data_IF_018600979871
#
_entry.id   IF_018600979871
#
_cell.length_a   1.000
_cell.length_b   1.000
_cell.length_c   1.000
_cell.angle_alpha   90.00
_cell.angle_beta   90.00
_cell.angle_gamma   90.00
#
_symmetry.space_group_name_H-M   'P 1'
#
loop_
_entity.id
_entity.type
_entity.pdbx_description
1 polymer ?
#
# COMPACT_ATOMS: atom_id res chain seq x y z
N UNK A 1 -11.31 12.30 18.11
CA UNK A 1 -12.46 12.67 17.02
C UNK A 1 -13.34 13.32 16.95
N UNK A 2 -14.31 13.05 18.37
CA UNK A 2 -15.06 13.89 18.82
C UNK A 2 -15.30 15.57 18.39
N UNK A 3 -13.74 16.46 18.65
CA UNK A 3 -14.08 17.33 18.60
C UNK A 3 -13.80 17.77 17.09
N UNK A 4 -12.54 17.34 16.09
CA UNK A 4 -13.53 17.62 14.48
C UNK A 4 -14.64 16.81 13.99
N UNK A 5 -15.06 15.87 14.34
CA UNK A 5 -16.39 15.53 14.28
C UNK A 5 -17.74 16.60 14.45
N UNK A 6 -17.52 17.30 15.66
CA UNK A 6 -17.85 18.25 16.12
C UNK A 6 -18.01 19.53 14.99
N UNK A 7 -16.99 19.92 15.02
CA UNK A 7 -16.77 21.39 14.31
C UNK A 7 -16.68 21.09 12.42
N UNK A 8 -16.09 20.27 11.98
CA UNK A 8 -16.48 19.51 10.88
C UNK A 8 -17.34 18.80 10.28
N UNK A 9 -18.35 19.56 10.32
CA UNK A 9 -19.92 19.50 10.08
C UNK A 9 -19.81 19.70 8.38
N UNK A 10 -19.70 19.20 7.51
CA UNK A 10 -19.81 19.28 6.03
C UNK A 10 -21.57 19.11 5.45
N UNK A 11 -21.87 20.03 4.67
CA UNK A 11 -23.41 19.94 3.98
C UNK A 11 -23.27 19.14 2.95
N UNK A 12 -22.53 18.70 2.63
CA UNK A 12 -22.73 17.16 1.95
C UNK A 12 -22.58 16.17 2.32
N UNK A 13 -23.21 14.91 1.74
CA UNK A 13 -23.63 13.83 2.18
C UNK A 13 -22.56 12.79 2.34
N UNK A 14 -21.05 12.98 2.38
CA UNK A 14 -20.19 12.22 2.75
C UNK A 14 -20.27 11.16 3.94
N UNK A 15 -20.16 9.48 3.65
CA UNK A 15 -20.50 8.74 4.58
C UNK A 15 -19.54 8.59 5.63
N UNK A 16 -18.30 8.85 5.42
CA UNK A 16 -17.30 8.93 6.60
C UNK A 16 -17.05 9.52 7.22
N UNK A 17 -16.90 9.92 8.63
CA UNK A 17 -16.40 10.50 9.86
C UNK A 17 -15.23 11.09 9.49
N UNK A 18 -15.38 12.14 9.16
CA UNK A 18 -14.43 13.73 8.95
C UNK A 18 -12.99 14.06 9.91
N UNK A 19 -13.20 13.28 11.01
CA UNK A 19 -11.81 13.60 11.80
C UNK A 19 -11.55 12.18 11.24
N UNK A 20 -11.81 11.17 11.54
CA UNK A 20 -10.95 9.84 10.35
C UNK A 20 -10.55 10.11 9.42
N UNK A 21 -10.99 11.04 8.36
CA UNK A 21 -10.57 10.92 6.86
C UNK A 21 -9.37 12.54 6.94
N UNK A 22 -9.30 13.23 8.13
CA UNK A 22 -8.24 14.44 8.74
C UNK A 22 -7.20 13.38 9.38
N UNK A 23 -7.25 12.76 9.92
CA UNK A 23 -6.22 11.22 10.02
C UNK A 23 -5.23 10.14 9.65
N UNK A 24 -6.32 9.65 8.62
CA UNK A 24 -6.05 9.04 7.52
C UNK A 24 -4.91 9.46 6.46
N UNK A 25 -5.20 11.09 6.24
CA UNK A 25 -4.65 11.87 5.50
C UNK A 25 -3.25 12.40 5.89
N UNK A 26 -3.56 12.98 7.33
CA UNK A 26 -2.20 13.07 8.01
C UNK A 26 -0.94 11.81 7.82
N UNK A 27 -1.55 10.71 8.02
CA UNK A 27 -0.78 9.55 7.95
C UNK A 27 -0.12 9.13 6.83
N UNK A 28 -0.74 9.47 5.93
CA UNK A 28 -0.66 9.06 4.26
C UNK A 28 0.64 10.19 3.76
N UNK A 29 0.63 11.43 4.80
CA UNK A 29 1.74 12.12 4.50
C UNK A 29 2.69 12.49 4.64
N UNK A 30 2.66 11.33 6.06
CA UNK A 30 3.99 11.09 6.73
C UNK A 30 4.65 9.73 6.25
N UNK A 31 4.18 9.26 5.59
CA UNK A 31 4.39 8.02 4.44
C UNK A 31 4.91 8.47 3.48
N UNK A 32 4.35 8.81 2.52
CA UNK A 32 4.64 9.46 1.54
C UNK A 32 5.92 10.01 1.53
N UNK A 33 5.95 11.12 2.13
CA UNK A 33 7.26 11.72 2.67
C UNK A 33 8.36 11.19 3.55
N UNK A 34 8.42 9.98 4.17
CA UNK A 34 9.27 9.08 4.27
C UNK A 34 9.57 8.10 2.85
N UNK A 35 8.98 7.41 2.07
CA UNK A 35 9.37 7.03 0.94
C UNK A 35 10.22 7.79 -0.07
N UNK A 36 9.71 9.53 0.35
CA UNK A 36 10.45 10.18 -1.08
C UNK A 36 11.93 10.77 -0.36
N UNK A 37 12.14 10.62 0.77
CA UNK A 37 12.95 9.99 1.64
C UNK A 37 13.97 9.06 1.62
N UNK A 38 13.64 7.94 1.17
CA UNK A 38 13.79 6.52 0.93
C UNK A 38 14.38 6.32 -0.92
N UNK A 39 14.28 6.97 -1.66
CA UNK A 39 14.59 7.40 -3.12
C UNK A 39 14.52 8.59 -3.22
N UNK A 40 16.10 8.62 -3.68
CA UNK A 40 16.08 10.46 -4.32
C UNK A 40 17.06 10.71 -5.73
N UNK A 41 16.97 9.54 -6.22
CA UNK A 41 17.33 9.85 -7.78
C UNK A 41 17.48 8.58 -8.54
N UNK A 42 17.38 8.30 -9.58
CA UNK A 42 17.32 7.66 -10.96
C UNK A 42 18.04 6.13 -10.66
N UNK A 43 19.33 6.11 -9.75
CA UNK A 43 20.16 5.19 -9.59
C UNK A 43 20.22 5.27 -7.96
N UNK A 44 19.03 5.53 -7.36
CA UNK A 44 18.73 5.12 -5.82
C UNK A 44 17.98 4.38 -5.63
N UNK A 45 17.96 2.72 -5.24
CA UNK A 45 17.37 1.83 -5.31
C UNK A 45 16.50 1.52 -4.14
N UNK A 46 15.42 1.41 -3.44
CA UNK A 46 14.88 1.31 -2.34
C UNK A 46 13.44 0.30 -2.21
N UNK A 47 13.36 -0.87 -1.21
CA UNK A 47 12.29 -2.07 -1.18
C UNK A 47 11.54 -0.86 -0.29
N UNK A 48 10.32 -0.96 0.34
CA UNK A 48 8.75 -0.49 1.47
C UNK A 48 8.34 -1.51 1.67
N UNK A 49 8.49 -2.04 2.70
CA UNK A 49 7.02 -2.77 3.13
C UNK A 49 6.62 -2.14 4.04
N UNK A 50 5.02 -1.91 3.49
CA UNK A 50 3.62 -1.47 4.43
C UNK A 50 2.87 -2.77 5.19
N UNK A 51 3.31 -2.34 5.69
CA UNK A 51 3.17 -3.79 7.33
C UNK A 51 1.55 -3.82 7.68
N UNK A 52 0.10 -3.33 7.26
CA UNK A 52 -0.93 -2.87 7.70
C UNK A 52 -1.93 -3.68 7.06
N UNK A 53 -2.86 -3.90 7.41
CA UNK A 53 -4.40 -4.75 7.01
C UNK A 53 -4.99 -3.19 6.22
N UNK A 54 -4.92 -2.04 6.36
CA UNK A 54 -5.35 -0.76 5.84
C UNK A 54 -5.03 -0.58 4.75
N UNK A 55 -3.84 -0.87 4.44
CA UNK A 55 -3.63 -0.97 2.55
C UNK A 55 -3.95 -1.40 1.56
N UNK A 56 -4.85 -2.48 2.11
CA UNK A 56 -5.90 -3.33 1.17
C UNK A 56 -7.19 -2.53 0.27
N UNK A 57 -7.10 -1.26 1.38
CA UNK A 57 -8.49 -0.24 0.65
C UNK A 57 -7.93 0.50 0.12
N UNK A 58 -8.59 0.37 -1.51
CA UNK A 58 -8.26 0.98 -2.49
C UNK A 58 -8.27 2.85 -2.30
N UNK A 59 -9.01 3.38 -1.31
CA UNK A 59 -8.68 4.52 -0.64
C UNK A 59 -7.96 5.05 -0.15
N UNK A 60 -6.73 4.03 0.49
CA UNK A 60 -5.11 3.68 1.23
C UNK A 60 -4.77 4.04 0.11
N UNK A 61 -4.28 3.42 -0.93
CA UNK A 61 -3.87 3.16 -1.99
C UNK A 61 -3.41 3.88 -2.82
N UNK A 62 -4.88 5.00 -3.50
CA UNK A 62 -5.21 6.33 -3.89
C UNK A 62 -4.33 7.10 -3.20
N UNK A 63 -4.24 7.50 -1.85
CA UNK A 63 -3.35 8.73 -1.64
C UNK A 63 -1.83 8.44 -1.03
N UNK A 64 -1.08 6.77 -2.09
CA UNK A 64 0.08 6.79 -2.23
C UNK A 64 0.55 7.62 -3.68
N UNK A 65 1.71 8.50 -3.76
CA UNK A 65 1.83 8.66 -4.68
C UNK A 65 1.67 7.84 -6.56
N UNK A 66 1.09 8.51 -7.33
CA UNK A 66 0.64 7.54 -8.40
C UNK A 66 1.98 6.66 -9.44
N UNK A 67 3.32 7.09 -9.20
CA UNK A 67 4.20 6.08 -9.16
C UNK A 67 4.32 5.36 -8.42
N UNK A 68 4.64 5.52 -7.29
CA UNK A 68 4.57 4.40 -5.99
C UNK A 68 3.43 3.21 -6.25
N UNK A 69 1.69 3.76 -6.64
CA UNK A 69 1.08 3.20 -6.89
C UNK A 69 1.24 1.67 -8.20
N UNK A 70 2.41 2.37 -8.88
CA UNK A 70 2.37 1.73 -9.95
C UNK A 70 3.82 0.26 -9.73
N UNK A 71 4.31 0.55 -8.40
CA UNK A 71 4.96 -0.86 -8.07
C UNK A 71 4.60 -1.59 -6.73
N UNK A 72 3.13 -1.60 -6.99
CA UNK A 72 2.33 -2.29 -5.46
C UNK A 72 2.08 -3.62 -6.30
N UNK A 73 3.45 -4.72 -5.65
CA UNK A 73 3.10 -5.99 -5.55
C UNK A 73 2.04 -6.52 -5.34
N UNK A 74 0.84 -7.06 -5.93
CA UNK A 74 -0.06 -7.83 -5.96
C UNK A 74 0.02 -9.09 -5.49
N UNK A 75 -0.12 -10.04 -5.02
CA UNK A 75 0.03 -11.11 -5.24
C UNK A 75 -1.52 -11.94 -6.13
N UNK A 76 -1.15 -12.14 -6.96
CA UNK A 76 -2.18 -12.52 -8.04
C UNK A 76 -1.96 -14.23 -7.80
N UNK A 77 -2.85 -14.92 -7.72
CA UNK A 77 -3.41 -16.34 -7.02
C UNK A 77 -3.12 -16.91 -8.64
N UNK A 78 -2.57 -18.11 -8.85
CA UNK A 78 -2.69 -18.85 -9.88
C UNK A 78 -3.77 -20.05 -10.17
N UNK A 79 -5.23 -19.18 -10.31
CA UNK A 79 -6.16 -20.45 -10.88
C UNK A 79 -6.12 -21.18 -11.59
N UNK A 80 -5.10 -22.06 -11.34
CA UNK A 80 -5.54 -23.56 -12.51
C UNK A 80 -5.45 -25.02 -11.86
N UNK A 81 -5.48 -24.93 -10.56
CA UNK A 81 -5.99 -26.40 -10.20
C UNK A 81 -6.76 -26.06 -8.56
N UNK A 82 -8.59 -25.87 -9.33
CA UNK A 82 -9.22 -25.91 -8.20
C UNK A 82 -10.43 -25.74 -8.99
N UNK A 83 -11.00 -27.25 -9.23
CA UNK A 83 -12.37 -27.29 -9.88
C UNK A 83 -13.32 -27.85 -8.53
N UNK A 84 -14.60 -27.02 -8.83
CA UNK A 84 -15.86 -27.60 -7.90
C UNK A 84 -15.56 -27.27 -6.64
N UNK A 85 -16.69 -27.13 -6.08
CA UNK A 85 -17.20 -26.55 -4.84
C UNK A 85 -17.40 -24.95 -4.25
N UNK A 86 -18.70 -24.27 -4.17
CA UNK A 86 -18.75 -23.30 -3.60
C UNK A 86 -18.37 -22.84 -2.38
N UNK A 87 -17.81 -21.89 -1.91
CA UNK A 87 -17.86 -21.20 -0.51
C UNK A 87 -16.77 -20.02 -0.87
N UNK A 88 -17.35 -18.84 -0.22
CA UNK A 88 -17.19 -17.58 -0.37
C UNK A 88 -15.33 -17.05 0.03
N UNK A 89 -14.65 -17.44 -0.39
CA UNK A 89 -13.07 -17.66 -0.20
C UNK A 89 -12.37 -15.82 -0.91
N UNK A 90 -12.38 -15.18 0.11
CA UNK A 90 -11.87 -14.18 -0.54
C UNK A 90 -10.67 -14.03 -0.04
N UNK A 91 -9.96 -15.31 -0.11
CA UNK A 91 -8.56 -15.56 0.20
C UNK A 91 -7.08 -15.34 -0.20
N UNK A 92 -6.37 -14.24 0.49
CA UNK A 92 -5.14 -13.91 0.19
C UNK A 92 -4.88 -12.90 -1.22
N UNK A 93 -4.94 -11.65 -0.58
CA UNK A 93 -4.03 -10.84 -1.82
C UNK A 93 -2.98 -10.15 -1.63
N UNK A 94 -1.98 -10.56 -0.54
CA UNK A 94 -0.27 -10.32 -0.32
C UNK A 94 0.77 -11.27 -0.39
N UNK A 95 1.72 -11.17 -0.87
CA UNK A 95 2.91 -11.78 -0.31
C UNK A 95 3.05 -11.70 0.85
N UNK A 96 3.15 -12.79 1.03
CA UNK A 96 3.26 -13.65 2.79
C UNK A 96 4.81 -12.22 2.98
N UNK A 97 5.12 -12.08 4.20
CA UNK A 97 6.21 -12.20 4.56
C UNK A 97 7.85 -12.41 4.31
N UNK A 98 7.80 -13.61 4.22
CA UNK A 98 9.15 -14.48 3.40
C UNK A 98 9.12 -14.24 2.01
N UNK A 99 8.25 -14.35 0.97
CA UNK A 99 8.10 -14.07 -0.15
C UNK A 99 8.11 -12.48 -0.48
N UNK A 100 7.68 -11.52 -0.12
CA UNK A 100 8.28 -10.15 0.08
C UNK A 100 9.51 -9.75 0.25
N UNK A 101 10.07 -10.46 1.26
CA UNK A 101 11.77 -10.36 1.56
C UNK A 101 12.79 -11.23 0.42
N UNK A 102 12.20 -12.00 -0.43
CA UNK A 102 12.65 -13.05 -1.32
C UNK A 102 12.32 -11.91 -2.31
N UNK A 103 11.41 -11.55 -2.80
CA UNK A 103 11.24 -10.96 -3.80
C UNK A 103 12.09 -9.24 -4.07
N UNK A 104 12.38 -8.86 -2.65
CA UNK A 104 13.07 -7.80 -2.15
C UNK A 104 14.46 -7.93 -2.44
N UNK A 105 15.15 -9.26 -1.85
CA UNK A 105 16.45 -9.87 -2.12
C UNK A 105 17.00 -9.82 -3.98
N UNK A 106 15.98 -10.51 -4.65
CA UNK A 106 15.96 -10.88 -5.80
C UNK A 106 16.12 -9.24 -6.91
N UNK A 107 15.14 -8.35 -6.21
CA UNK A 107 15.43 -7.40 -7.10
C UNK A 107 16.65 -6.66 -6.61
N UNK A 108 17.52 -6.48 -5.16
CA UNK A 108 18.69 -6.02 -5.15
C UNK A 108 19.35 -6.53 -6.12
N UNK A 109 19.91 -7.98 -5.73
CA UNK A 109 20.55 -8.65 -6.67
C UNK A 109 20.63 -8.65 -8.48
N UNK A 110 19.09 -8.54 -8.69
CA UNK A 110 19.12 -7.59 -10.43
C UNK A 110 19.40 -6.55 -10.53
N UNK A 111 19.68 -5.91 -9.60
CA UNK A 111 20.37 -4.28 -10.16
C UNK A 111 21.52 -4.17 -9.75
N UNK A 112 21.94 -5.40 -8.96
CA UNK A 112 23.62 -4.97 -8.54
C UNK A 112 24.78 -4.49 -9.75
N UNK A 113 24.58 -5.03 -10.74
CA UNK A 113 25.24 -4.96 -11.54
C UNK A 113 25.61 -3.83 -12.28
N UNK A 114 24.30 -2.59 -11.59
CA UNK A 114 24.38 -1.00 -12.11
C UNK A 114 24.63 0.01 -11.68
N UNK A 115 25.25 -0.42 -10.14
CA UNK A 115 25.93 0.12 -8.86
C UNK A 115 27.55 0.66 -9.09
N UNK A 116 27.96 -0.37 -9.93
CA UNK A 116 29.28 0.07 -10.38
C UNK A 116 29.37 0.71 -11.39
#
# INVERSE_FOLDING_TARGET
MTYLDKHFIRESQSTQNPGRQYYETMCMRLINQAIGRSIRHAKDYAVVFLLDNRYYRSMIQSQLPKWVQQSIIHQQLNDKQSISLSTSNHHRKFLNLSEALEHAKRFFSSNEECLE
#
